data_IF_416581362610
#
_entry.id   IF_416581362610
#
_cell.length_a   1.000
_cell.length_b   1.000
_cell.length_c   1.000
_cell.angle_alpha   90.00
_cell.angle_beta   90.00
_cell.angle_gamma   90.00
#
_symmetry.space_group_name_H-M   'P 1'
#
loop_
_entity.id
_entity.type
_entity.pdbx_description
1 polymer ?
#
# COMPACT_ATOMS: atom_id res chain seq x y z
N UNK A 1 -4.85 -18.63 -14.00
CA UNK A 1 -4.75 -17.52 -12.65
C UNK A 1 -5.44 -16.39 -12.93
N UNK A 2 -6.22 -15.90 -12.63
CA UNK A 2 -7.18 -15.08 -12.02
C UNK A 2 -6.21 -13.63 -12.00
N UNK A 3 -6.34 -12.69 -12.70
CA UNK A 3 -5.61 -11.50 -12.60
C UNK A 3 -6.26 -10.57 -12.17
N UNK A 4 -5.95 -9.60 -10.86
CA UNK A 4 -6.51 -8.51 -10.00
C UNK A 4 -5.38 -7.22 -10.53
N UNK A 5 -5.90 -6.14 -10.81
CA UNK A 5 -5.65 -5.12 -11.19
C UNK A 5 -5.54 -4.47 -9.45
N UNK A 6 -4.83 -3.69 -8.97
CA UNK A 6 -5.19 -2.90 -7.69
C UNK A 6 -4.46 -1.65 -7.93
N UNK A 7 -4.76 -0.41 -7.18
CA UNK A 7 -4.48 0.61 -7.37
C UNK A 7 -4.73 1.04 -5.54
N UNK A 8 -3.96 1.76 -5.31
CA UNK A 8 -3.60 1.83 -4.18
C UNK A 8 -3.38 3.22 -3.68
N UNK A 9 -3.57 4.12 -2.54
CA UNK A 9 -3.20 5.62 -2.03
C UNK A 9 -2.96 5.70 -0.61
N UNK A 10 -2.75 6.89 0.13
CA UNK A 10 -2.90 7.19 1.02
C UNK A 10 -2.76 8.71 1.23
N UNK A 11 -3.46 8.90 1.85
CA UNK A 11 -4.12 10.94 1.90
C UNK A 11 -3.77 11.27 3.83
N UNK A 12 -3.03 12.53 4.08
CA UNK A 12 -3.13 12.79 5.51
C UNK A 12 -3.12 14.16 5.90
N UNK A 13 -4.36 14.95 6.59
CA UNK A 13 -4.71 16.31 6.26
C UNK A 13 -3.85 16.81 8.04
N UNK A 14 -2.15 16.83 7.56
CA UNK A 14 -1.33 17.55 8.70
C UNK A 14 -0.43 15.86 8.30
N UNK A 15 0.88 16.31 8.91
CA UNK A 15 1.81 14.69 8.82
C UNK A 15 2.64 14.99 9.97
N UNK A 16 1.97 14.90 11.12
CA UNK A 16 1.22 13.49 11.65
C UNK A 16 -0.18 14.25 11.72
N UNK A 17 -1.14 13.61 11.49
CA UNK A 17 -2.62 14.25 11.65
C UNK A 17 -3.75 13.22 10.72
N UNK A 18 -5.15 13.62 10.87
CA UNK A 18 -5.88 12.77 10.69
C UNK A 18 -5.56 11.99 9.00
N UNK A 19 -5.65 10.75 9.09
CA UNK A 19 -5.45 10.55 7.54
C UNK A 19 -6.33 9.35 7.34
N UNK A 20 -6.39 8.97 5.53
CA UNK A 20 -7.05 8.33 5.11
C UNK A 20 -6.38 7.40 3.90
N UNK A 21 -7.01 6.12 3.93
CA UNK A 21 -6.00 5.04 2.60
C UNK A 21 -7.63 4.26 1.78
N UNK A 22 -6.88 4.46 0.76
CA UNK A 22 -7.95 3.94 -0.23
C UNK A 22 -7.36 2.68 -1.21
N UNK A 23 -7.86 2.05 -1.56
CA UNK A 23 -7.97 0.99 -2.76
C UNK A 23 -9.22 0.69 -3.55
N UNK A 24 -8.36 0.41 -4.76
CA UNK A 24 -9.16 -0.11 -5.86
C UNK A 24 -9.03 -1.29 -6.72
N UNK A 25 -9.90 -2.10 -6.58
CA UNK A 25 -9.47 -3.75 -7.21
C UNK A 25 -10.14 -4.13 -7.85
N UNK A 26 -9.76 -4.60 -9.54
CA UNK A 26 -10.43 -4.65 -10.31
C UNK A 26 -10.18 -6.00 -10.65
N UNK A 27 -11.08 -7.14 -11.32
CA UNK A 27 -10.82 -8.14 -11.50
C UNK A 27 -11.83 -8.70 -12.72
N UNK A 28 -11.51 -8.43 -14.05
CA UNK A 28 -12.36 -8.79 -14.84
C UNK A 28 -13.41 -7.95 -14.78
N UNK A 29 -14.65 -8.42 -15.03
CA UNK A 29 -15.66 -7.43 -15.16
C UNK A 29 -15.89 -6.99 -13.37
N UNK A 30 -15.56 -7.31 -12.93
CA UNK A 30 -15.85 -6.93 -10.69
C UNK A 30 -15.26 -6.08 -10.86
N UNK A 31 -15.60 -5.20 -9.89
CA UNK A 31 -14.95 -4.01 -8.65
C UNK A 31 -14.86 -4.34 -7.61
N UNK A 32 -14.25 -3.38 -7.02
CA UNK A 32 -14.04 -3.58 -5.41
C UNK A 32 -13.22 -2.40 -4.89
N UNK A 33 -13.84 -1.55 -4.01
CA UNK A 33 -13.66 -0.19 -3.24
C UNK A 33 -13.04 -0.59 -1.86
N UNK A 34 -11.71 -0.24 -0.99
CA UNK A 34 -11.85 -0.25 0.48
C UNK A 34 -11.47 1.30 0.82
N UNK A 35 -11.50 1.41 2.03
CA UNK A 35 -11.48 2.55 2.06
C UNK A 35 -11.57 2.54 4.23
N UNK A 36 -10.49 3.36 4.26
CA UNK A 36 -10.19 3.47 5.93
C UNK A 36 -9.45 4.87 6.35
N UNK A 37 -9.45 4.45 7.37
CA UNK A 37 -8.82 5.91 7.95
C UNK A 37 -8.24 6.25 9.37
N UNK A 38 -7.38 6.58 10.14
CA UNK A 38 -6.58 7.02 11.95
C UNK A 38 -6.84 8.77 11.81
N UNK A 39 -7.37 8.81 13.09
CA UNK A 39 -7.65 10.07 13.65
C UNK A 39 -5.84 10.47 14.06
N UNK A 40 -4.85 9.86 13.95
CA UNK A 40 -3.44 10.46 14.23
C UNK A 40 -2.92 9.67 13.38
N UNK A 41 -2.26 9.86 11.88
CA UNK A 41 -1.04 8.53 11.24
C UNK A 41 -0.59 9.69 9.82
N UNK A 42 0.40 9.30 9.65
CA UNK A 42 1.14 9.42 8.37
C UNK A 42 1.14 9.67 7.10
N UNK A 43 0.96 10.56 5.91
CA UNK A 43 1.17 9.63 4.71
C UNK A 43 1.38 8.58 4.32
N UNK A 44 2.97 7.96 4.71
CA UNK A 44 3.44 7.08 4.32
C UNK A 44 2.78 5.62 5.40
N UNK A 45 1.68 6.09 6.46
CA UNK A 45 1.48 5.08 7.16
C UNK A 45 0.03 4.54 5.91
N UNK A 46 -0.30 5.36 5.37
CA UNK A 46 -1.58 5.47 4.74
C UNK A 46 -1.25 4.66 4.00
N UNK A 47 -0.22 4.92 2.58
CA UNK A 47 0.10 4.38 1.85
C UNK A 47 0.50 2.74 1.93
N UNK A 48 0.99 2.69 3.00
CA UNK A 48 1.45 1.28 3.25
C UNK A 48 0.24 0.68 3.78
N UNK A 49 -1.03 1.38 4.29
CA UNK A 49 -1.76 0.40 5.28
C UNK A 49 -3.14 0.53 4.05
N UNK A 50 -3.19 1.21 2.83
CA UNK A 50 -3.86 0.86 1.27
C UNK A 50 -3.40 -0.75 0.77
N UNK A 51 -2.01 -0.81 0.95
CA UNK A 51 -1.40 -1.82 -0.26
C UNK A 51 -1.47 -2.94 1.10
N UNK A 52 -1.24 -3.18 2.35
CA UNK A 52 -1.11 -3.91 3.05
C UNK A 52 -3.16 -4.66 2.65
N UNK A 53 -4.24 -3.96 3.02
CA UNK A 53 -5.31 -3.95 3.22
C UNK A 53 -5.92 -4.44 1.75
N UNK A 54 -5.26 -3.79 1.08
CA UNK A 54 -5.57 -4.48 -0.43
C UNK A 54 -4.87 -5.76 -0.86
N UNK A 55 -4.16 -6.16 -0.08
CA UNK A 55 -3.51 -7.99 -0.32
C UNK A 55 -4.35 -8.39 0.75
N UNK A 56 -4.81 -8.07 2.14
CA UNK A 56 -5.49 -8.99 2.59
C UNK A 56 -6.73 -9.62 2.56
N UNK A 57 -7.28 -8.36 1.60
CA UNK A 57 -8.46 -8.84 0.50
C UNK A 57 -8.90 -9.77 -0.09
N UNK A 58 -7.72 -10.34 -0.64
CA UNK A 58 -7.83 -11.10 -1.90
C UNK A 58 -7.69 -12.73 -1.10
N UNK A 59 -8.57 -13.58 -1.72
CA UNK A 59 -8.76 -14.62 -0.81
C UNK A 59 -8.43 -15.85 -1.29
N UNK A 60 -7.88 -15.77 -2.66
CA UNK A 60 -7.59 -17.02 -3.30
C UNK A 60 -5.91 -16.37 -3.87
N UNK A 61 -4.98 -17.40 -4.25
CA UNK A 61 -3.75 -17.28 -5.09
C UNK A 61 -4.22 -16.30 -6.30
N UNK A 62 -3.48 -15.39 -6.66
CA UNK A 62 -3.98 -14.61 -7.78
C UNK A 62 -2.86 -13.66 -8.23
N UNK A 63 -2.51 -13.34 -9.38
CA UNK A 63 -1.11 -12.57 -10.30
C UNK A 63 -2.19 -10.83 -9.88
N UNK A 64 -1.19 -10.25 -9.39
CA UNK A 64 -1.95 -9.00 -8.86
C UNK A 64 -0.98 -7.53 -9.06
N UNK A 65 -1.20 -6.92 -10.08
CA UNK A 65 -0.76 -6.04 -10.52
C UNK A 65 -1.01 -4.75 -9.79
N UNK A 66 -0.11 -4.06 -8.98
CA UNK A 66 0.20 -3.29 -7.96
C UNK A 66 -0.13 -1.84 -8.87
N UNK A 67 -0.71 -1.00 -8.79
CA UNK A 67 0.04 0.49 -8.78
C UNK A 67 -0.22 1.23 -7.82
N UNK A 68 0.90 2.27 -7.74
CA UNK A 68 1.39 2.99 -6.54
C UNK A 68 2.05 4.37 -7.39
N UNK A 69 1.79 5.55 -6.34
CA UNK A 69 2.49 6.62 -6.73
C UNK A 69 3.86 6.87 -5.74
N UNK A 70 3.41 6.67 -4.79
CA UNK A 70 4.65 6.48 -3.27
C UNK A 70 5.64 5.99 -4.21
N UNK A 71 6.46 6.64 -4.19
CA UNK A 71 8.31 6.33 -3.77
C UNK A 71 9.05 5.83 -2.84
N UNK A 72 8.02 6.23 -1.91
CA UNK A 72 8.59 5.42 -0.77
C UNK A 72 8.18 3.70 -0.48
N UNK A 73 7.02 3.53 -0.68
CA UNK A 73 6.36 2.07 -0.80
C UNK A 73 7.24 1.37 -1.51
N UNK A 74 7.28 2.01 -3.12
CA UNK A 74 8.17 1.66 -4.10
C UNK A 74 9.68 0.92 -3.69
N UNK A 75 10.75 2.19 -3.17
CA UNK A 75 11.85 2.18 -3.00
C UNK A 75 11.90 0.88 -1.52
N UNK A 76 10.83 1.04 -0.43
CA UNK A 76 10.65 0.15 0.41
C UNK A 76 10.75 -1.23 0.33
N UNK A 77 10.06 -1.30 -0.91
CA UNK A 77 9.55 -2.72 -1.02
C UNK A 77 10.49 -2.99 -2.34
N UNK A 78 11.21 -2.53 -3.30
CA UNK A 78 12.07 -2.91 -4.20
C UNK A 78 13.50 -2.85 -3.85
N UNK A 79 13.90 -2.52 -3.04
CA UNK A 79 15.35 -1.92 -2.24
C UNK A 79 15.59 -2.45 -0.73
N UNK A 80 14.63 -1.74 0.12
CA UNK A 80 14.99 -1.66 1.57
C UNK A 80 14.45 -3.01 2.43
N UNK A 81 13.66 -3.50 2.01
CA UNK A 81 12.94 -4.42 3.08
C UNK A 81 13.83 -5.63 2.62
N UNK A 82 14.80 -6.49 1.25
CA UNK A 82 15.66 -7.20 1.70
C UNK A 82 17.16 -6.68 2.92
N UNK A 83 17.35 -5.46 2.93
CA UNK A 83 18.63 -5.52 3.95
C UNK A 83 17.69 -5.06 5.34
N UNK A 84 16.15 -4.57 5.31
CA UNK A 84 16.12 -4.64 6.81
C UNK A 84 15.42 -6.29 7.28
N UNK A 85 14.78 -6.65 6.62
CA UNK A 85 14.85 -8.22 6.95
C UNK A 85 16.55 -8.63 7.76
N UNK A 86 17.73 -8.82 7.16
CA UNK A 86 19.05 -9.52 7.14
C UNK A 86 19.27 -8.83 8.24
N UNK A 87 18.76 -7.42 8.42
CA UNK A 87 19.28 -6.83 9.76
C UNK A 87 18.68 -6.42 10.83
N UNK A 88 17.40 -7.62 10.98
CA UNK A 88 16.00 -7.94 11.90
C UNK A 88 15.55 -6.83 12.63
N UNK A 89 14.91 -5.68 11.16
CA UNK A 89 14.39 -4.69 10.72
C UNK A 89 14.85 -3.63 12.01
N UNK A 90 15.69 -3.62 11.52
CA UNK A 90 16.63 -2.33 12.34
C UNK A 90 17.88 -1.37 11.05
N UNK A 91 17.87 -0.06 11.24
CA UNK A 91 18.66 0.82 10.51
C UNK A 91 19.74 0.63 10.58
N UNK A 92 21.10 1.32 10.39
CA UNK A 92 22.23 1.46 10.32
C UNK A 92 22.74 1.69 11.79
N UNK A 93 22.11 2.80 12.14
CA UNK A 93 21.74 3.35 13.72
C UNK A 93 21.61 2.13 14.71
N UNK A 94 21.11 1.27 14.60
CA UNK A 94 20.55 -0.11 15.00
C UNK A 94 19.24 0.11 15.90
N UNK A 95 18.84 1.69 15.67
CA UNK A 95 16.87 1.64 15.83
C UNK A 95 15.97 1.31 15.05
N UNK A 96 14.77 0.50 15.38
CA UNK A 96 14.13 0.35 14.77
C UNK A 96 13.49 1.14 13.59
N UNK A 97 13.61 0.34 12.24
CA UNK A 97 13.25 1.26 11.00
C UNK A 97 11.68 1.70 11.31
N UNK A 98 11.44 3.02 10.74
CA UNK A 98 10.08 3.63 10.83
C UNK A 98 9.27 3.04 10.23
N UNK A 99 7.87 2.93 10.66
CA UNK A 99 6.64 2.04 10.36
C UNK A 99 7.32 -0.05 9.80
N UNK A 100 7.95 -0.22 10.93
CA UNK A 100 8.80 -1.55 10.65
C UNK A 100 7.38 -2.61 11.31
N UNK A 101 6.09 -1.95 12.03
CA UNK A 101 5.37 -3.27 11.99
C UNK A 101 4.54 -3.14 10.86
N UNK A 102 4.12 -2.15 10.30
CA UNK A 102 3.94 -2.37 8.69
C UNK A 102 4.56 -2.75 7.67
N UNK A 103 5.50 -2.26 7.76
CA UNK A 103 5.96 -3.54 6.52
C UNK A 103 6.83 -4.74 6.17
N UNK A 104 6.37 -5.29 7.90
CA UNK A 104 6.56 -6.24 8.61
C UNK A 104 5.40 -7.62 8.46
N UNK A 105 4.13 -6.64 7.85
CA UNK A 105 2.84 -7.14 7.32
C UNK A 105 3.23 -7.39 6.02
N UNK A 106 2.94 -6.17 5.70
CA UNK A 106 3.90 -6.17 3.61
C UNK A 106 4.29 -7.25 3.33
N UNK A 107 5.33 -7.04 3.95
CA UNK A 107 6.48 -8.25 3.55
C UNK A 107 5.66 -10.05 3.49
N UNK A 108 5.11 -10.18 4.85
CA UNK A 108 4.58 -11.33 5.04
C UNK A 108 3.35 -11.81 4.27
N UNK A 109 2.63 -10.75 3.40
CA UNK A 109 1.54 -11.05 2.02
C UNK A 109 2.28 -11.07 1.03
N UNK A 110 3.23 -10.30 0.53
CA UNK A 110 3.42 -10.21 -0.54
C UNK A 110 4.94 -10.67 -0.79
N UNK A 111 5.61 -11.65 -0.28
CA UNK A 111 6.67 -12.62 0.00
C UNK A 111 6.33 -14.02 0.10
N UNK A 112 5.30 -14.26 1.91
CA UNK A 112 4.88 -15.30 2.35
C UNK A 112 3.98 -16.00 1.95
N UNK A 113 3.09 -14.54 0.86
CA UNK A 113 1.97 -15.20 0.61
C UNK A 113 1.58 -15.43 -0.80
N UNK A 114 0.39 -16.19 -1.34
CA UNK A 114 0.25 -16.71 -2.55
C UNK A 114 0.03 -16.32 -3.61
N UNK A 115 -0.01 -14.92 -3.66
CA UNK A 115 -0.04 -14.21 -4.63
C UNK A 115 1.17 -13.93 -5.41
N UNK A 116 1.16 -13.65 -6.74
CA UNK A 116 2.53 -13.40 -7.60
C UNK A 116 2.21 -11.64 -7.96
N UNK A 117 2.80 -11.28 -7.00
CA UNK A 117 2.65 -9.21 -7.26
C UNK A 117 3.85 -8.75 -8.18
N UNK A 118 3.14 -8.25 -9.38
CA UNK A 118 3.75 -7.44 -9.99
C UNK A 118 3.67 -5.81 -9.61
N UNK A 119 4.47 -5.19 -9.40
CA UNK A 119 4.98 -3.61 -8.95
C UNK A 119 4.92 -2.76 -10.10
N UNK A 120 4.15 -1.87 -10.46
CA UNK A 120 3.71 -0.52 -10.95
C UNK A 120 4.07 0.56 -10.50
N UNK A 121 5.36 1.29 -10.65
CA UNK A 121 5.09 2.63 -10.31
C UNK A 121 4.40 3.59 -11.11
N UNK A 122 3.64 4.17 -11.09
CA UNK A 122 3.12 5.79 -11.59
C UNK A 122 3.57 6.98 -10.98
N UNK A 123 3.66 7.91 -11.72
CA UNK A 123 4.17 9.24 -11.47
C UNK A 123 2.39 9.50 -11.47
N UNK A 124 2.33 10.35 -9.29
CA UNK A 124 1.75 10.83 -9.25
C UNK A 124 0.95 12.13 -9.88
N UNK A 125 -0.41 11.74 -10.44
CA UNK A 125 -1.25 12.84 -11.67
C UNK A 125 -0.40 12.80 -12.44
N UNK A 126 -0.79 11.49 -13.13
CA UNK A 126 -0.55 11.39 -14.81
C UNK A 126 -1.79 10.71 -15.30
N UNK A 127 -2.60 11.15 -14.41
CA UNK A 127 -4.28 11.06 -15.15
C UNK A 127 -4.67 9.58 -15.25
N UNK A 128 -4.16 8.73 -14.81
CA UNK A 128 -4.66 7.29 -14.16
C UNK A 128 -5.86 7.49 -13.15
N UNK A 129 -7.07 7.04 -14.23
CA UNK A 129 -8.35 7.19 -13.47
C UNK A 129 -8.68 5.99 -12.31
N UNK A 130 -7.71 4.70 -12.37
CA UNK A 130 -7.61 4.16 -10.93
C UNK A 130 -6.78 4.43 -10.16
N UNK A 131 -6.10 5.11 -9.98
CA UNK A 131 -5.01 6.18 -8.85
C UNK A 131 -5.89 7.54 -8.46
N UNK A 132 -6.67 8.30 -9.57
CA UNK A 132 -7.39 9.16 -8.63
C UNK A 132 -8.53 8.65 -8.41
N UNK A 133 -9.26 7.19 -8.43
CA UNK A 133 -10.04 6.83 -7.38
C UNK A 133 -9.94 6.60 -6.44
N UNK A 134 -8.40 5.82 -6.13
CA UNK A 134 -7.98 4.97 -4.37
C UNK A 134 -7.33 6.61 -3.94
N UNK A 135 -7.27 7.34 -4.70
CA UNK A 135 -6.98 9.02 -3.61
C UNK A 135 -8.31 9.52 -3.29
N UNK A 136 -9.46 9.31 -4.10
CA UNK A 136 -10.80 9.90 -3.89
C UNK A 136 -11.31 9.26 -2.70
N UNK A 137 -10.81 7.44 -2.48
CA UNK A 137 -11.24 6.89 -1.30
C UNK A 137 -10.53 6.86 -0.50
N UNK A 138 -8.92 7.38 -0.25
CA UNK A 138 -8.01 7.77 0.75
C UNK A 138 -8.96 9.11 1.52
N UNK A 139 -8.64 10.25 0.75
CA UNK A 139 -9.98 11.18 1.08
C UNK A 139 -11.09 10.89 1.65
N UNK A 140 -12.18 10.02 1.26
CA UNK A 140 -13.29 9.22 1.92
C UNK A 140 -12.19 8.72 3.30
N UNK A 141 -11.53 8.09 3.50
CA UNK A 141 -11.32 7.79 4.60
C UNK A 141 -11.04 8.54 5.79
N UNK A 142 -10.74 9.27 5.21
CA UNK A 142 -9.99 10.47 6.01
C UNK A 142 -11.24 11.36 7.46
N UNK A 143 -10.68 10.60 8.70
CA UNK A 143 -11.85 11.33 9.76
C UNK A 143 -11.99 12.53 10.02
N UNK A 144 -12.96 12.88 10.07
CA UNK A 144 -13.64 14.36 10.34
C UNK A 144 -13.19 14.59 11.86
#
# INVERSE_FOLDING_TARGET
MNHVVMYTDGACKGNPGPGGWGVFLKAGGHEKELWGGERLTTNNRMELTAVIEGLAALKRPCKVSVYLDSQYVRKGITEWIHGWKTKGWKTAAKEPVKNADLWQKLDALAHDGVHQIEWHWVKGHAGDPGNEHADALANRGVPG
#
